data_IF_955122535655
#
_entry.id   IF_955122535655
#
_cell.length_a   1.000
_cell.length_b   1.000
_cell.length_c   1.000
_cell.angle_alpha   90.00
_cell.angle_beta   90.00
_cell.angle_gamma   90.00
#
_symmetry.space_group_name_H-M   'P 1'
#
loop_
_entity.id
_entity.type
_entity.pdbx_description
1 polymer ?
#
# COMPACT_ATOMS: atom_id res chain seq x y z
N UNK A 1 14.59 -33.32 1.40
CA UNK A 1 14.38 -33.10 -0.12
C UNK A 1 14.51 -31.04 -0.39
N UNK A 2 15.59 -31.09 -1.10
CA UNK A 2 15.75 -29.69 -1.39
C UNK A 2 14.88 -29.18 -2.38
N UNK A 3 14.70 -27.81 -2.48
CA UNK A 3 13.86 -26.85 -2.89
C UNK A 3 14.79 -25.80 -4.00
N UNK A 4 15.05 -25.54 -4.96
CA UNK A 4 15.75 -24.68 -6.10
C UNK A 4 15.41 -23.29 -5.03
N UNK A 5 13.92 -22.97 -4.92
CA UNK A 5 13.77 -21.82 -4.34
C UNK A 5 12.08 -22.28 -3.36
N UNK A 6 12.77 -21.57 -2.06
CA UNK A 6 11.56 -21.31 -1.06
C UNK A 6 11.26 -20.19 -1.31
N UNK A 7 9.46 -19.84 -1.13
CA UNK A 7 9.19 -18.52 -1.37
C UNK A 7 8.67 -18.17 0.07
N UNK A 8 8.74 -17.28 0.77
CA UNK A 8 8.20 -17.17 2.01
C UNK A 8 6.62 -16.15 1.53
N UNK A 9 5.89 -16.82 2.10
CA UNK A 9 4.35 -15.52 1.39
C UNK A 9 3.94 -15.61 0.11
N UNK A 10 2.36 -15.76 0.16
CA UNK A 10 1.82 -16.27 -0.69
C UNK A 10 1.06 -15.10 -1.35
N UNK A 11 1.29 -14.19 -1.19
CA UNK A 11 0.84 -12.75 -1.97
C UNK A 11 1.30 -12.34 -3.26
N UNK A 12 0.56 -11.43 -4.16
CA UNK A 12 1.08 -11.02 -5.64
C UNK A 12 2.37 -11.40 -6.04
N UNK A 13 3.58 -11.00 -5.05
CA UNK A 13 4.81 -10.94 -4.87
C UNK A 13 5.61 -12.58 -5.42
N UNK A 14 4.94 -12.79 -4.29
CA UNK A 14 5.56 -14.70 -4.15
C UNK A 14 4.95 -15.57 -5.05
N UNK A 15 3.22 -15.42 -5.34
CA UNK A 15 2.64 -15.61 -6.51
C UNK A 15 3.07 -15.83 -8.23
N UNK A 16 4.05 -14.41 -8.41
CA UNK A 16 4.57 -13.71 -9.69
C UNK A 16 5.63 -14.99 -9.57
N UNK A 17 6.84 -14.50 -8.55
CA UNK A 17 8.18 -14.91 -8.18
C UNK A 17 8.25 -16.77 -8.58
N UNK A 18 7.01 -17.04 -8.33
CA UNK A 18 6.79 -19.05 -8.67
C UNK A 18 6.66 -19.31 -9.67
N UNK A 19 5.32 -18.06 -10.32
CA UNK A 19 4.69 -18.15 -12.02
C UNK A 19 5.80 -18.30 -13.17
N UNK A 20 6.52 -17.43 -12.23
CA UNK A 20 8.23 -16.88 -13.60
C UNK A 20 9.13 -17.81 -13.51
N UNK A 21 9.74 -18.20 -12.70
CA UNK A 21 10.80 -19.29 -11.90
C UNK A 21 9.80 -20.54 -12.96
N UNK A 22 8.46 -21.20 -12.64
CA UNK A 22 8.17 -22.04 -13.46
C UNK A 22 8.45 -21.90 -14.88
N UNK A 23 8.32 -20.75 -15.42
CA UNK A 23 8.41 -20.33 -16.82
C UNK A 23 9.71 -20.16 -17.48
N UNK A 24 10.57 -19.38 -16.91
CA UNK A 24 12.33 -20.05 -16.43
C UNK A 24 12.70 -21.56 -16.55
N UNK A 25 11.76 -22.58 -15.92
CA UNK A 25 12.63 -23.47 -15.64
C UNK A 25 11.46 -24.65 -14.99
N UNK A 26 10.48 -25.07 -15.88
CA UNK A 26 9.26 -26.14 -15.81
C UNK A 26 9.56 -27.54 -14.60
N UNK A 27 11.28 -28.00 -14.66
CA UNK A 27 11.29 -28.39 -13.86
C UNK A 27 12.03 -28.00 -12.67
N UNK A 28 11.85 -26.93 -12.13
CA UNK A 28 12.32 -26.71 -10.59
C UNK A 28 11.70 -26.71 -9.80
N UNK A 29 11.69 -27.29 -8.63
CA UNK A 29 11.27 -27.77 -7.45
C UNK A 29 10.91 -26.23 -6.39
N UNK A 30 9.67 -25.41 -6.67
CA UNK A 30 9.39 -24.69 -5.63
C UNK A 30 8.63 -25.21 -4.50
N UNK A 31 8.43 -24.37 -3.68
CA UNK A 31 8.03 -24.02 -2.18
C UNK A 31 6.92 -22.54 -2.05
N UNK A 32 5.69 -22.39 -1.77
CA UNK A 32 5.51 -21.04 -1.22
C UNK A 32 5.03 -21.81 0.40
N UNK A 33 5.41 -21.12 1.59
CA UNK A 33 4.88 -21.00 2.43
C UNK A 33 3.99 -19.72 3.27
N UNK A 34 3.14 -20.21 3.31
CA UNK A 34 2.09 -19.08 4.00
C UNK A 34 1.61 -19.69 5.17
N UNK A 35 1.70 -17.97 5.71
CA UNK A 35 1.04 -18.77 7.19
C UNK A 35 -0.39 -18.39 7.71
N UNK A 36 -1.33 -17.40 6.34
CA UNK A 36 -3.14 -17.57 6.26
C UNK A 36 -3.26 -19.19 5.71
N UNK A 37 -4.73 -18.42 5.28
CA UNK A 37 -5.35 -19.38 4.68
C UNK A 37 -5.23 -19.81 3.19
N UNK A 38 -5.77 -20.84 2.44
CA UNK A 38 -5.67 -20.72 1.21
C UNK A 38 -7.08 -20.06 0.69
N UNK A 39 -6.88 -19.63 -0.59
CA UNK A 39 -7.78 -18.15 -0.91
C UNK A 39 -9.37 -18.26 -0.58
N UNK A 40 -9.57 -19.65 -1.24
CA UNK A 40 -10.89 -20.24 -1.40
C UNK A 40 -11.66 -20.32 0.15
N UNK A 41 -10.45 -20.36 0.91
CA UNK A 41 -10.89 -20.38 2.52
C UNK A 41 -10.54 -19.23 3.62
N UNK A 42 -10.19 -18.25 2.69
CA UNK A 42 -10.40 -16.99 3.74
C UNK A 42 -11.59 -15.96 3.64
N UNK A 43 -11.96 -15.96 5.56
CA UNK A 43 -13.14 -15.59 5.62
C UNK A 43 -13.11 -14.54 6.66
N UNK A 44 -13.42 -13.31 6.85
CA UNK A 44 -13.65 -12.54 7.84
C UNK A 44 -14.81 -13.10 8.72
N UNK A 45 -14.69 -13.49 10.39
CA UNK A 45 -15.72 -13.40 10.62
C UNK A 45 -16.95 -12.04 11.08
N UNK A 46 -16.07 -10.82 11.02
CA UNK A 46 -16.50 -9.65 11.25
C UNK A 46 -17.81 -9.45 10.11
N UNK A 47 -17.01 -9.75 9.03
CA UNK A 47 -18.45 -9.04 7.66
C UNK A 47 -17.62 -8.13 7.57
N UNK A 48 -18.77 -7.57 6.57
CA UNK A 48 -18.44 -5.78 6.49
C UNK A 48 -19.31 -4.72 7.51
N UNK A 49 -20.17 -5.36 8.18
CA UNK A 49 -21.03 -4.32 9.45
C UNK A 49 -20.67 -4.64 10.88
N UNK A 50 -19.80 -5.63 10.99
CA UNK A 50 -19.28 -5.88 13.12
C UNK A 50 -17.97 -5.34 13.34
N UNK A 51 -17.85 -5.01 14.36
CA UNK A 51 -16.62 -4.85 15.12
C UNK A 51 -15.45 -6.06 14.94
N UNK A 52 -14.43 -5.79 14.55
CA UNK A 52 -12.90 -6.48 14.14
C UNK A 52 -13.06 -7.48 15.47
N UNK A 53 -13.07 -8.68 15.18
CA UNK A 53 -13.17 -9.62 16.17
C UNK A 53 -11.35 -9.96 16.82
N UNK A 54 -10.42 -9.74 16.03
CA UNK A 54 -9.00 -9.48 16.35
C UNK A 54 -8.35 -10.80 16.08
N UNK A 55 -8.49 -11.35 15.13
CA UNK A 55 -8.09 -12.73 14.76
C UNK A 55 -6.86 -12.86 15.11
N UNK A 56 -6.12 -14.29 15.68
CA UNK A 56 -4.99 -14.23 15.37
C UNK A 56 -4.09 -14.21 13.98
N UNK A 57 -4.73 -14.77 13.12
CA UNK A 57 -4.35 -14.45 11.38
C UNK A 57 -5.67 -14.02 10.75
N UNK A 58 -4.91 -12.49 10.41
CA UNK A 58 -6.34 -11.63 9.82
C UNK A 58 -6.44 -11.98 8.37
N UNK A 59 -7.78 -12.89 7.81
CA UNK A 59 -7.98 -13.54 6.77
C UNK A 59 -8.15 -12.71 5.48
N UNK A 60 -8.00 -11.26 5.81
CA UNK A 60 -8.42 -9.76 5.30
C UNK A 60 -6.64 -9.64 4.11
N UNK A 61 -5.43 -9.72 5.45
CA UNK A 61 -4.28 -9.09 5.18
C UNK A 61 -3.59 -10.63 5.08
N UNK A 62 -4.04 -11.59 5.51
CA UNK A 62 -3.04 -12.70 5.45
C UNK A 62 -4.00 -14.09 4.68
N UNK A 63 -2.84 -14.71 4.05
CA UNK A 63 -3.23 -15.84 3.11
C UNK A 63 -2.78 -15.89 1.73
N UNK A 64 -3.14 -16.40 1.20
CA UNK A 64 -2.91 -16.46 -0.59
C UNK A 64 -3.43 -15.66 -1.00
N UNK A 65 -3.09 -14.97 -1.93
CA UNK A 65 -2.52 -13.98 -3.07
C UNK A 65 -2.75 -12.15 -1.72
N UNK A 66 -2.18 -12.83 -0.79
CA UNK A 66 -2.29 -11.48 0.16
C UNK A 66 -3.37 -10.53 0.60
N UNK A 67 -2.56 -9.37 1.12
CA UNK A 67 -4.07 -8.18 1.06
C UNK A 67 -4.73 -7.77 0.01
N UNK A 68 -4.30 -8.21 -1.10
CA UNK A 68 -4.81 -8.25 -2.58
C UNK A 68 -6.01 -8.68 -2.71
N UNK A 69 -5.80 -9.73 -2.39
CA UNK A 69 -6.93 -10.65 -3.14
C UNK A 69 -8.44 -10.03 -2.41
N UNK A 70 -8.90 -9.41 -1.68
CA UNK A 70 -9.70 -8.51 -1.18
C UNK A 70 -10.08 -7.18 -1.66
N UNK A 71 -9.12 -6.41 -2.23
CA UNK A 71 -8.67 -5.60 -2.25
C UNK A 71 -9.61 -4.89 -4.02
N UNK A 72 -10.21 -3.71 -4.46
CA UNK A 72 -10.67 -3.80 -5.54
C UNK A 72 -10.39 -3.87 -6.79
N UNK A 73 -8.73 -4.64 -6.96
CA UNK A 73 -8.10 -4.80 -7.72
C UNK A 73 -7.34 -4.17 -8.77
N UNK A 74 -7.00 -2.93 -7.90
CA UNK A 74 -5.96 -1.62 -8.88
C UNK A 74 -4.85 -2.20 -9.12
N UNK A 75 -4.17 -2.33 -10.73
CA UNK A 75 -3.21 -2.54 -10.81
C UNK A 75 -2.63 -0.98 -11.81
N UNK A 76 -1.69 -0.42 -10.73
CA UNK A 76 -1.21 0.67 -11.68
C UNK A 76 -0.03 0.21 -12.54
N UNK A 77 -0.08 0.61 -13.82
CA UNK A 77 0.92 0.22 -15.08
C UNK A 77 1.80 1.17 -15.02
N UNK A 78 3.04 2.29 -13.79
CA UNK A 78 3.81 3.17 -14.06
C UNK A 78 4.43 3.10 -12.58
N UNK A 79 5.58 3.66 -12.75
CA UNK A 79 6.78 3.43 -12.01
C UNK A 79 6.48 4.95 -10.51
N UNK A 80 5.94 6.00 -11.33
CA UNK A 80 5.54 7.43 -10.66
C UNK A 80 4.95 6.87 -9.07
N UNK A 81 4.26 6.33 -8.71
CA UNK A 81 3.75 5.67 -7.38
C UNK A 81 3.31 4.50 -7.23
N UNK A 82 2.90 3.77 -6.38
CA UNK A 82 3.20 2.44 -5.61
C UNK A 82 4.51 1.78 -5.93
N UNK A 83 5.55 2.63 -4.99
CA UNK A 83 7.01 2.25 -5.12
C UNK A 83 7.94 2.86 -5.50
N UNK A 84 9.05 2.40 -5.39
CA UNK A 84 10.18 3.39 -5.45
C UNK A 84 11.05 2.12 -6.68
N UNK A 85 10.54 1.69 -7.18
CA UNK A 85 10.92 0.13 -7.76
C UNK A 85 12.25 0.89 -9.28
N UNK A 86 11.26 1.82 -9.94
CA UNK A 86 12.01 2.45 -10.66
C UNK A 86 13.36 3.55 -10.99
N UNK A 87 13.32 3.66 -8.94
CA UNK A 87 14.69 4.07 -8.49
C UNK A 87 15.71 3.40 -8.06
N UNK A 88 15.20 2.01 -8.08
CA UNK A 88 15.94 1.25 -7.67
C UNK A 88 16.64 -0.04 -8.99
N UNK A 89 15.43 -0.11 -9.77
CA UNK A 89 16.22 -0.43 -10.93
C UNK A 89 16.35 0.67 -11.71
N UNK A 90 16.36 0.96 -13.07
CA UNK A 90 16.02 1.61 -13.65
C UNK A 90 14.21 1.99 -14.46
N UNK A 91 14.10 2.84 -15.07
CA UNK A 91 12.53 2.78 -15.53
C UNK A 91 11.95 2.08 -16.81
N UNK A 92 12.87 1.75 -17.00
CA UNK A 92 12.65 1.26 -18.40
C UNK A 92 12.25 -0.42 -18.06
N UNK A 93 13.79 -0.92 -17.38
CA UNK A 93 13.20 -2.13 -16.72
C UNK A 93 12.12 -2.31 -15.66
N UNK A 94 11.65 -1.48 -15.02
CA UNK A 94 10.63 -1.49 -13.78
C UNK A 94 9.65 -1.31 -14.92
N UNK A 95 9.04 -0.58 -15.71
CA UNK A 95 7.85 -0.17 -16.60
C UNK A 95 7.87 -1.97 -17.58
N UNK A 96 9.11 -2.10 -18.29
CA UNK A 96 9.11 -3.70 -18.36
C UNK A 96 8.50 -4.92 -17.59
N UNK A 97 8.60 -5.35 -16.21
CA UNK A 97 8.02 -6.04 -15.72
C UNK A 97 6.93 -5.76 -15.26
N UNK A 98 6.51 -4.46 -14.97
CA UNK A 98 5.08 -3.85 -14.72
C UNK A 98 4.11 -4.08 -15.66
N UNK A 99 4.50 -4.12 -16.63
CA UNK A 99 3.90 -4.63 -17.65
C UNK A 99 3.40 -6.00 -18.34
N UNK A 100 4.32 -7.23 -17.97
CA UNK A 100 4.36 -8.12 -17.87
C UNK A 100 3.61 -8.72 -16.65
N UNK A 101 3.64 -8.07 -15.44
CA UNK A 101 2.17 -8.32 -14.72
C UNK A 101 1.32 -8.25 -15.74
N UNK A 102 0.49 -6.83 -16.26
CA UNK A 102 -0.77 -6.97 -16.69
C UNK A 102 -0.70 -7.79 -17.99
N UNK A 103 -0.28 -8.37 -18.66
CA UNK A 103 -0.13 -9.40 -19.31
C UNK A 103 -0.21 -10.62 -18.57
N UNK A 104 0.43 -11.00 -17.87
CA UNK A 104 -0.02 -12.19 -16.85
C UNK A 104 -1.47 -12.14 -16.59
N UNK A 105 -1.80 -10.98 -16.11
CA UNK A 105 -3.18 -11.00 -15.64
C UNK A 105 -4.52 -11.07 -16.37
N UNK A 106 -3.84 -10.60 -17.78
CA UNK A 106 -5.04 -11.13 -19.23
C UNK A 106 -4.83 -12.19 -19.22
N UNK A 107 -4.07 -13.37 -19.15
CA UNK A 107 -4.03 -14.66 -19.24
C UNK A 107 -4.55 -15.39 -18.68
N UNK A 108 -5.11 -14.57 -17.17
CA UNK A 108 -5.55 -15.17 -16.42
C UNK A 108 -7.07 -15.23 -16.07
N UNK A 109 -7.65 -13.82 -16.60
CA UNK A 109 -8.86 -13.09 -16.55
C UNK A 109 -9.65 -13.40 -17.71
N UNK A 110 -11.14 -14.05 -17.24
CA UNK A 110 -12.25 -14.36 -18.45
C UNK A 110 -12.40 -12.90 -19.29
N UNK A 111 -12.39 -11.70 -18.41
CA UNK A 111 -13.06 -10.29 -18.87
C UNK A 111 -12.16 -9.31 -18.41
N UNK A 112 -11.15 -9.12 -19.48
CA UNK A 112 -10.42 -7.94 -18.64
C UNK A 112 -10.66 -6.88 -18.89
N UNK A 113 -10.34 -5.95 -18.10
CA UNK A 113 -10.79 -4.51 -18.12
C UNK A 113 -10.50 -3.55 -19.00
N UNK A 114 -10.70 -2.48 -19.54
CA UNK A 114 -10.13 -1.39 -20.16
C UNK A 114 -9.12 -0.59 -19.37
N UNK A 115 -8.45 0.08 -19.86
CA UNK A 115 -7.09 0.65 -18.96
C UNK A 115 -8.11 2.03 -19.00
N UNK A 116 -7.80 2.69 -17.98
CA UNK A 116 -8.17 3.85 -17.61
C UNK A 116 -6.85 4.36 -18.12
N UNK A 117 -7.05 6.18 -18.58
CA UNK A 117 -5.45 6.29 -19.16
C UNK A 117 -5.35 8.31 -18.27
N UNK A 118 -4.71 8.39 -18.49
CA UNK A 118 -4.05 10.21 -17.96
C UNK A 118 -5.00 10.69 -19.09
N UNK A 119 -5.17 12.33 -18.22
CA UNK A 119 -5.70 13.15 -19.89
C UNK A 119 -4.91 14.44 -19.47
N UNK A 120 -4.47 15.01 -20.97
CA UNK A 120 -3.43 15.39 -20.88
C UNK A 120 -3.84 17.07 -20.37
N UNK A 121 -5.16 17.63 -20.98
CA UNK A 121 -5.99 18.73 -20.47
C UNK A 121 -5.55 18.68 -18.96
N UNK A 122 -5.97 17.79 -18.36
CA UNK A 122 -5.81 17.72 -16.92
C UNK A 122 -4.47 17.75 -16.24
N UNK A 123 -3.51 17.80 -16.92
CA UNK A 123 -2.05 17.57 -16.63
C UNK A 123 -1.70 19.04 -17.21
N UNK A 124 -2.02 19.72 -18.04
CA UNK A 124 -1.92 21.08 -18.45
C UNK A 124 -2.10 22.19 -17.84
N UNK A 125 -3.28 21.76 -17.25
CA UNK A 125 -4.37 22.34 -16.30
C UNK A 125 -3.29 22.74 -14.98
N UNK A 126 -2.82 21.54 -14.62
CA UNK A 126 -2.27 20.88 -13.48
C UNK A 126 -0.92 21.77 -12.68
N UNK A 127 0.06 21.30 -14.21
CA UNK A 127 1.18 22.07 -14.61
C UNK A 127 1.22 23.58 -14.62
N UNK A 128 0.24 24.57 -15.08
CA UNK A 128 -0.07 25.96 -15.32
C UNK A 128 -0.52 26.21 -13.74
N UNK A 129 -0.78 25.61 -12.92
CA UNK A 129 -0.89 25.83 -11.51
C UNK A 129 0.32 25.44 -10.50
N UNK A 130 1.18 25.22 -11.14
CA UNK A 130 2.62 24.48 -10.31
C UNK A 130 2.18 23.16 -9.39
N UNK A 131 1.27 22.38 -10.34
CA UNK A 131 0.87 20.71 -9.41
C UNK A 131 1.48 20.44 -10.67
N UNK A 132 1.51 18.56 -10.13
CA UNK A 132 2.03 17.74 -11.32
C UNK A 132 0.66 16.73 -10.66
N UNK A 133 0.16 16.43 -11.88
CA UNK A 133 -0.66 15.32 -12.30
C UNK A 133 -0.09 14.50 -12.30
N UNK A 134 -0.23 12.86 -11.82
CA UNK A 134 0.65 11.69 -12.27
C UNK A 134 0.08 11.22 -13.47
N UNK A 135 0.84 10.46 -13.73
CA UNK A 135 0.33 9.67 -15.48
C UNK A 135 -0.01 8.51 -14.60
N UNK A 136 -1.54 8.21 -15.05
CA UNK A 136 -2.51 7.07 -14.50
C UNK A 136 -2.82 5.93 -15.43
N UNK A 137 -2.53 5.24 -15.74
CA UNK A 137 -2.63 3.79 -16.40
C UNK A 137 -3.41 2.92 -15.35
N UNK A 138 -4.02 2.73 -15.36
CA UNK A 138 -4.72 1.78 -14.33
C UNK A 138 -5.66 0.99 -14.90
N UNK A 139 -5.52 -0.52 -14.16
CA UNK A 139 -6.48 -1.12 -14.73
C UNK A 139 -7.12 -1.59 -13.51
N UNK A 140 -8.93 -1.71 -13.33
CA UNK A 140 -9.42 -1.55 -12.23
C UNK A 140 -10.31 -3.33 -12.43
N UNK A 141 -9.75 -4.69 -11.59
CA UNK A 141 -10.53 -5.60 -12.05
C UNK A 141 -11.83 -5.50 -11.36
N UNK A 142 -11.89 -4.99 -10.23
CA UNK A 142 -13.16 -5.21 -8.90
C UNK A 142 -12.50 -5.97 -8.31
N UNK A 143 -13.60 -6.28 -7.04
CA UNK A 143 -12.93 -7.10 -6.28
C UNK A 143 -13.22 -8.60 -6.20
N UNK A 144 -14.20 -9.10 -7.21
CA UNK A 144 -15.02 -10.63 -7.47
C UNK A 144 -14.09 -10.78 -9.00
N UNK A 145 -13.58 -10.21 -9.87
CA UNK A 145 -12.68 -10.22 -11.00
C UNK A 145 -11.48 -10.80 -10.14
N UNK A 146 -10.71 -9.64 -10.03
CA UNK A 146 -9.53 -10.04 -8.97
C UNK A 146 -9.49 -11.19 -8.32
N UNK A 147 -10.30 -11.40 -7.10
CA UNK A 147 -9.98 -13.00 -6.61
C UNK A 147 -10.14 -14.21 -7.36
N UNK A 148 -10.83 -14.16 -8.85
CA UNK A 148 -11.07 -15.19 -9.56
C UNK A 148 -9.38 -15.18 -10.63
N UNK A 149 -9.04 -14.51 -10.67
CA UNK A 149 -7.56 -14.50 -11.27
C UNK A 149 -6.76 -14.83 -10.75
N UNK A 150 -6.42 -14.25 -9.38
CA UNK A 150 -5.68 -14.75 -8.34
C UNK A 150 -5.61 -16.46 -7.94
N UNK A 151 -7.07 -16.72 -8.25
CA UNK A 151 -7.12 -18.13 -7.54
C UNK A 151 -6.94 -19.22 -9.19
N UNK A 152 -7.31 -18.71 -10.52
CA UNK A 152 -6.87 -19.28 -11.65
C UNK A 152 -5.11 -19.09 -11.35
N UNK A 153 -4.54 -18.64 -10.93
CA UNK A 153 -2.86 -18.23 -11.09
C UNK A 153 -1.92 -19.21 -10.10
N UNK A 154 -3.59 -19.79 -8.90
CA UNK A 154 -2.63 -19.74 -7.75
C UNK A 154 -2.87 -21.48 -8.42
N UNK A 155 -4.07 -22.29 -8.92
CA UNK A 155 -4.44 -23.16 -9.66
C UNK A 155 -3.45 -23.84 -10.89
N UNK A 156 -2.92 -22.57 -11.49
CA UNK A 156 -2.00 -22.77 -12.56
C UNK A 156 -0.42 -23.65 -11.66
N UNK A 157 0.14 -22.33 -11.01
CA UNK A 157 1.25 -22.78 -9.99
C UNK A 157 0.64 -24.46 -9.08
N UNK A 158 -0.12 -24.88 -9.10
CA UNK A 158 -0.60 -25.99 -8.35
C UNK A 158 -0.24 -27.33 -9.59
N UNK A 159 -0.71 -27.02 -10.48
CA UNK A 159 -0.88 -27.50 -11.81
C UNK A 159 0.55 -27.80 -12.52
N UNK A 160 1.58 -27.20 -12.05
CA UNK A 160 3.16 -26.91 -12.96
C UNK A 160 3.76 -27.67 -11.37
N UNK A 161 3.37 -27.84 -10.46
CA UNK A 161 3.98 -28.70 -9.74
C UNK A 161 4.58 -28.00 -8.42
N UNK A 162 4.47 -26.34 -8.24
CA UNK A 162 4.70 -26.12 -6.72
C UNK A 162 4.13 -26.35 -5.82
N UNK A 163 4.57 -26.49 -4.90
CA UNK A 163 4.34 -26.95 -3.59
C UNK A 163 3.90 -25.96 -2.87
N UNK A 164 2.40 -25.73 -2.42
CA UNK A 164 1.70 -24.83 -2.04
C UNK A 164 1.15 -25.07 -0.53
N UNK A 165 1.67 -24.44 0.23
CA UNK A 165 1.56 -24.55 1.83
C UNK A 165 0.64 -23.71 2.61
N UNK A 166 -0.31 -23.90 3.22
CA UNK A 166 -1.43 -22.81 4.03
C UNK A 166 -1.39 -23.11 5.62
N UNK A 167 -1.63 -21.99 6.50
CA UNK A 167 -1.45 -22.35 8.09
C UNK A 167 0.26 -22.58 8.33
N UNK A 168 1.10 -22.45 7.56
CA UNK A 168 2.14 -22.82 7.60
C UNK A 168 2.97 -21.37 8.15
N UNK A 169 3.72 -21.13 9.50
CA UNK A 169 4.61 -19.63 9.74
C UNK A 169 5.81 -20.07 9.61
N UNK A 170 7.04 -19.10 8.64
CA UNK A 170 8.20 -19.49 8.66
C UNK A 170 8.66 -18.36 9.82
N UNK A 171 9.06 -19.50 10.83
CA UNK A 171 9.64 -18.78 12.23
C UNK A 171 11.03 -18.26 12.01
N UNK A 172 12.16 -18.96 11.56
CA UNK A 172 13.40 -19.12 10.61
C UNK A 172 14.24 -19.12 9.77
N UNK A 173 15.48 -18.58 9.58
CA UNK A 173 16.13 -19.32 8.64
C UNK A 173 17.76 -19.23 9.20
N UNK A 174 17.86 -20.40 8.95
CA UNK A 174 19.49 -20.65 9.04
C UNK A 174 20.07 -21.06 7.61
N UNK A 175 21.44 -20.34 7.29
CA UNK A 175 22.43 -20.63 6.67
C UNK A 175 23.00 -22.40 6.67
N UNK A 176 23.08 -22.96 5.50
CA UNK A 176 23.73 -24.39 5.15
C UNK A 176 24.30 -24.64 4.53
N UNK A 177 24.93 -25.72 3.89
CA UNK A 177 26.51 -25.89 3.33
C UNK A 177 25.97 -25.55 1.21
N UNK A 178 24.38 -25.94 1.42
CA UNK A 178 23.90 -25.99 -0.08
C UNK A 178 22.99 -25.27 -0.16
N UNK A 179 22.69 -23.90 0.72
CA UNK A 179 21.93 -22.82 0.70
C UNK A 179 21.06 -22.62 1.97
N UNK A 180 19.88 -23.05 2.42
CA UNK A 180 19.46 -22.21 3.53
C UNK A 180 17.95 -23.40 4.25
N UNK A 181 17.88 -23.53 5.72
CA UNK A 181 17.27 -24.23 6.02
C UNK A 181 15.92 -23.25 6.96
N UNK A 182 14.85 -23.48 6.48
CA UNK A 182 13.76 -23.15 6.95
C UNK A 182 13.22 -23.65 7.93
N UNK A 183 12.84 -22.86 9.42
CA UNK A 183 12.06 -23.54 10.32
C UNK A 183 10.50 -23.33 10.14
N UNK A 184 10.03 -23.96 9.93
CA UNK A 184 8.14 -23.65 9.62
C UNK A 184 7.22 -24.59 11.03
N UNK A 185 6.14 -23.24 11.28
CA UNK A 185 5.22 -24.33 12.18
C UNK A 185 4.39 -24.29 11.32
N UNK A 186 3.30 -25.27 11.65
CA UNK A 186 2.15 -25.90 10.62
C UNK A 186 1.06 -26.38 12.19
N UNK A 187 0.30 -25.94 12.50
CA UNK A 187 -0.79 -26.58 13.62
C UNK A 187 0.36 -26.87 14.76
N UNK A 188 0.99 -26.07 15.20
CA UNK A 188 2.20 -26.76 16.29
C UNK A 188 3.28 -27.69 16.28
N UNK A 189 3.14 -28.38 14.99
CA UNK A 189 4.48 -29.14 14.67
C UNK A 189 5.42 -28.37 13.89
N UNK A 190 6.53 -28.64 13.97
CA UNK A 190 7.36 -27.64 13.02
C UNK A 190 8.45 -28.90 12.35
N UNK A 191 8.50 -28.56 11.01
CA UNK A 191 8.93 -28.74 10.69
C UNK A 191 10.05 -28.07 9.51
N UNK A 192 11.43 -28.72 9.22
CA UNK A 192 12.44 -28.14 8.32
C UNK A 192 12.34 -28.20 7.12
N UNK A 193 12.55 -26.77 6.23
CA UNK A 193 12.54 -27.04 4.50
C UNK A 193 13.77 -26.43 4.02
N UNK A 194 14.52 -27.57 3.83
CA UNK A 194 15.64 -26.88 3.06
C UNK A 194 15.70 -26.35 1.15
N UNK A 195 16.24 -25.40 0.91
CA UNK A 195 16.03 -24.19 -0.26
C UNK A 195 17.54 -23.60 -0.22
N UNK A 196 17.85 -23.50 -2.26
CA UNK A 196 19.21 -23.31 -2.41
C UNK A 196 19.32 -22.00 -2.02
N UNK A 197 17.80 -21.04 -2.65
CA UNK A 197 17.07 -20.05 -2.64
C UNK A 197 15.56 -19.68 -1.93
N UNK A 198 16.20 -18.39 -1.23
CA UNK A 198 15.04 -17.88 -0.56
C UNK A 198 14.17 -16.57 -1.25
N UNK A 199 13.30 -16.64 -1.10
CA UNK A 199 12.38 -15.44 -1.15
C UNK A 199 11.74 -15.03 -0.65
N UNK A 200 11.90 -13.57 0.19
CA UNK A 200 10.93 -12.81 1.55
C UNK A 200 9.87 -12.40 0.98
N UNK A 201 8.62 -12.86 0.51
CA UNK A 201 7.65 -12.10 0.05
C UNK A 201 6.56 -11.67 1.03
N UNK A 202 6.74 -11.31 2.40
CA UNK A 202 5.66 -11.51 3.60
C UNK A 202 5.03 -10.30 3.85
N UNK A 203 4.85 -9.36 2.63
CA UNK A 203 4.70 -7.78 2.93
C UNK A 203 4.50 -7.56 4.09
N UNK A 204 3.93 -6.54 4.38
CA UNK A 204 3.94 -5.53 5.47
C UNK A 204 3.39 -6.25 6.63
N UNK A 205 2.32 -6.78 6.59
CA UNK A 205 2.92 -7.93 7.83
C UNK A 205 3.79 -8.78 8.30
N UNK A 206 5.26 -8.88 7.50
CA UNK A 206 6.14 -9.31 7.84
C UNK A 206 6.80 -8.51 8.55
N UNK A 207 6.87 -7.82 8.67
CA UNK A 207 8.30 -6.52 8.87
C UNK A 207 8.96 -6.94 10.34
N UNK A 208 8.19 -7.80 11.19
CA UNK A 208 9.19 -8.27 12.36
C UNK A 208 10.06 -9.40 12.00
N UNK A 209 9.42 -10.23 11.21
CA UNK A 209 10.62 -11.45 10.80
C UNK A 209 11.16 -11.12 10.05
N UNK A 210 11.20 -9.89 8.93
CA UNK A 210 12.15 -9.36 7.91
C UNK A 210 13.45 -8.64 9.06
N UNK A 211 12.60 -8.19 9.76
CA UNK A 211 13.90 -7.28 11.43
C UNK A 211 15.18 -8.39 11.87
N UNK A 212 13.97 -9.47 11.80
CA UNK A 212 14.57 -10.74 12.92
C UNK A 212 15.63 -10.99 11.85
N UNK A 213 15.74 -11.52 11.10
CA UNK A 213 16.04 -12.36 9.56
C UNK A 213 17.55 -11.10 9.33
N UNK A 214 17.18 -9.62 9.42
CA UNK A 214 18.39 -8.74 8.86
C UNK A 214 19.23 -8.78 10.15
N UNK A 215 18.81 -8.70 11.76
CA UNK A 215 19.32 -8.28 12.82
C UNK A 215 20.51 -9.80 13.06
N UNK A 216 19.96 -11.10 12.40
CA UNK A 216 20.71 -12.32 12.90
C UNK A 216 21.71 -12.39 11.73
N UNK A 217 21.60 -12.03 10.75
CA UNK A 217 22.88 -12.18 9.50
C UNK A 217 23.53 -10.56 9.13
N UNK A 218 23.24 -9.66 10.23
CA UNK A 218 23.64 -8.47 10.55
C UNK A 218 23.48 -7.72 8.82
N UNK A 219 22.57 -7.91 8.15
CA UNK A 219 21.96 -6.67 7.50
C UNK A 219 22.17 -5.07 7.82
N UNK A 220 22.23 -4.20 7.00
CA UNK A 220 21.63 -3.02 7.44
C UNK A 220 20.48 -2.44 6.61
N UNK A 221 19.70 -2.10 8.18
CA UNK A 221 18.43 -1.45 7.94
C UNK A 221 18.16 -0.21 7.74
N UNK A 222 17.95 0.63 6.37
CA UNK A 222 17.97 1.99 6.23
C UNK A 222 16.69 2.55 6.87
N UNK A 223 16.96 3.81 7.36
CA UNK A 223 15.96 4.78 7.43
C UNK A 223 14.69 5.22 6.10
N UNK A 224 13.28 4.96 6.35
CA UNK A 224 12.23 4.87 5.52
C UNK A 224 11.87 5.98 5.78
N UNK A 225 11.21 7.12 4.55
CA UNK A 225 10.62 8.41 5.35
C UNK A 225 9.00 7.89 5.77
N UNK A 226 8.23 9.08 6.54
CA UNK A 226 7.35 8.70 6.58
C UNK A 226 5.74 10.17 6.32
N UNK A 227 5.06 9.26 5.87
CA UNK A 227 3.75 10.66 5.02
C UNK A 227 2.82 10.77 6.64
N UNK A 228 2.61 12.29 7.02
CA UNK A 228 1.89 12.48 7.69
C UNK A 228 0.75 13.20 7.36
N UNK A 229 -0.17 13.58 7.43
CA UNK A 229 -1.70 14.06 6.79
C UNK A 229 -2.51 14.13 7.24
N UNK A 230 -3.50 14.07 6.84
CA UNK A 230 -5.15 14.54 6.87
C UNK A 230 -5.61 14.07 5.97
N UNK A 231 -6.70 13.19 5.94
CA UNK A 231 -7.72 12.99 4.95
C UNK A 231 -8.79 14.47 4.87
N UNK A 232 -9.42 15.01 3.49
CA UNK A 232 -9.98 15.74 3.35
C UNK A 232 -11.21 15.17 3.05
N UNK A 233 -12.51 16.03 3.27
CA UNK A 233 -13.43 15.55 2.67
C UNK A 233 -14.05 16.69 2.25
N UNK A 234 -15.18 17.18 0.83
CA UNK A 234 -15.56 18.26 0.60
C UNK A 234 -16.72 17.82 -0.38
N UNK A 235 -17.96 18.85 -1.14
CA UNK A 235 -18.61 18.25 -1.88
C UNK A 235 -18.15 17.53 -3.30
N UNK A 236 -18.63 16.27 -3.65
CA UNK A 236 -18.03 15.93 -4.91
C UNK A 236 -18.53 16.41 -6.55
N UNK A 237 -19.15 17.62 -6.38
CA UNK A 237 -18.93 18.49 -7.48
C UNK A 237 -17.67 19.38 -7.53
N UNK A 238 -16.76 19.53 -6.68
CA UNK A 238 -15.70 20.23 -6.70
C UNK A 238 -14.67 19.61 -8.09
N UNK A 239 -14.60 18.26 -7.65
CA UNK A 239 -13.93 17.18 -8.10
C UNK A 239 -14.24 16.82 -9.62
N UNK A 240 -15.78 16.88 -9.71
CA UNK A 240 -16.39 16.49 -11.44
C UNK A 240 -15.49 16.52 -12.40
N UNK A 241 -15.29 17.40 -12.81
CA UNK A 241 -13.78 17.77 -13.99
C UNK A 241 -12.92 16.94 -13.81
N UNK A 242 -12.48 16.58 -12.59
CA UNK A 242 -11.09 15.30 -12.79
C UNK A 242 -11.68 14.23 -12.78
N UNK A 243 -12.99 13.76 -11.87
CA UNK A 243 -13.24 12.39 -11.54
C UNK A 243 -14.30 11.63 -12.79
N UNK A 244 -14.62 12.82 -13.74
CA UNK A 244 -15.40 12.08 -15.35
C UNK A 244 -14.01 12.04 -16.04
N UNK A 245 -12.77 12.65 -16.24
CA UNK A 245 -12.10 12.49 -17.48
C UNK A 245 -11.20 11.20 -16.68
N UNK A 246 -10.90 11.34 -15.56
CA UNK A 246 -9.91 10.17 -14.71
C UNK A 246 -10.37 9.61 -13.78
N UNK A 247 -9.68 8.27 -13.93
CA UNK A 247 -10.13 7.22 -12.35
C UNK A 247 -10.16 7.88 -10.80
N UNK A 248 -8.64 8.18 -10.96
CA UNK A 248 -8.62 8.68 -9.99
C UNK A 248 -7.18 9.54 -9.56
N UNK A 249 -7.56 10.51 -9.13
CA UNK A 249 -6.09 12.31 -9.63
C UNK A 249 -5.27 11.70 -8.22
N UNK A 250 -3.90 11.91 -9.04
CA UNK A 250 -3.15 11.83 -8.27
C UNK A 250 -2.24 13.14 -8.17
N UNK A 251 -1.81 13.87 -7.51
CA UNK A 251 -1.17 15.03 -7.63
C UNK A 251 -0.25 15.21 -6.94
N UNK A 252 0.99 15.72 -7.21
CA UNK A 252 2.20 16.39 -6.28
C UNK A 252 2.12 17.45 -6.54
N UNK A 253 2.83 18.08 -5.37
CA UNK A 253 2.71 19.93 -4.91
C UNK A 253 4.05 19.98 -3.94
N UNK A 254 5.09 20.45 -4.74
CA UNK A 254 6.46 20.95 -3.77
C UNK A 254 5.52 22.62 -3.21
N UNK A 255 5.93 22.50 -1.73
CA UNK A 255 5.63 23.04 -0.73
C UNK A 255 6.65 24.61 -0.78
N UNK A 256 5.73 26.13 -1.10
CA UNK A 256 6.66 27.48 -1.22
C UNK A 256 7.81 27.15 0.32
N UNK A 257 6.93 27.55 1.39
CA UNK A 257 7.22 27.52 2.46
C UNK A 257 8.72 26.34 3.16
N UNK A 258 9.01 25.01 2.73
CA UNK A 258 9.78 24.34 3.41
C UNK A 258 10.29 23.38 1.94
N UNK A 259 9.87 23.91 0.69
CA UNK A 259 9.66 22.88 -0.35
C UNK A 259 9.72 21.72 -0.27
N UNK A 260 8.99 21.13 0.47
CA UNK A 260 8.47 20.02 0.68
C UNK A 260 7.78 19.58 -0.35
N UNK A 261 7.99 18.09 -0.65
CA UNK A 261 6.74 16.79 -1.35
C UNK A 261 5.41 16.64 -0.80
N UNK A 262 4.81 17.26 -0.92
CA UNK A 262 3.61 16.79 -0.53
C UNK A 262 2.49 16.06 -1.44
N UNK A 263 1.36 15.49 -1.43
CA UNK A 263 1.16 14.34 -2.47
C UNK A 263 -0.64 14.13 -2.27
N UNK A 264 -1.47 14.62 -3.21
CA UNK A 264 -2.74 14.11 -3.02
C UNK A 264 -3.09 12.79 -3.46
N UNK A 265 -3.62 11.62 -2.64
CA UNK A 265 -3.88 10.68 -3.10
C UNK A 265 -5.12 9.82 -2.69
N UNK A 266 -5.65 8.60 -3.35
CA UNK A 266 -6.39 8.33 -3.11
C UNK A 266 -8.14 8.66 -2.70
N UNK A 267 -8.27 9.13 -4.13
CA UNK A 267 -9.62 10.01 -4.17
C UNK A 267 -10.83 8.97 -3.81
N UNK A 268 -11.62 9.45 -3.36
CA UNK A 268 -12.97 8.22 -3.68
C UNK A 268 -14.11 9.44 -3.95
N UNK A 269 -14.67 9.52 -5.07
CA UNK A 269 -15.49 10.06 -5.73
C UNK A 269 -16.94 8.79 -4.86
N UNK A 270 -17.98 10.23 -4.80
CA UNK A 270 -19.02 10.17 -3.63
C UNK A 270 -18.95 8.72 -2.87
N UNK A 271 -17.78 9.15 -1.42
CA UNK A 271 -17.08 8.38 -1.08
C UNK A 271 -17.27 8.53 0.68
N UNK A 272 -17.04 7.80 1.44
CA UNK A 272 -16.74 7.90 3.05
C UNK A 272 -15.76 8.26 3.65
N UNK A 273 -15.49 9.01 4.11
CA UNK A 273 -14.55 8.63 5.62
C UNK A 273 -14.25 7.76 6.54
N UNK A 274 -13.53 6.87 6.31
CA UNK A 274 -13.42 5.24 7.39
C UNK A 274 -12.29 5.97 8.50
N UNK A 275 -12.47 5.03 9.87
CA UNK A 275 -11.70 4.77 10.47
C UNK A 275 -11.24 3.84 10.33
N UNK A 276 -9.42 3.16 10.34
CA UNK A 276 -8.55 1.87 10.18
C UNK A 276 -7.84 1.88 11.20
N UNK A 277 -8.11 0.60 12.33
CA UNK A 277 -7.53 0.56 13.53
C UNK A 277 -6.38 -0.13 13.22
N UNK A 278 -5.41 -0.01 13.34
CA UNK A 278 -4.13 -0.51 13.41
C UNK A 278 -3.72 -0.95 15.23
N UNK A 279 -3.59 -1.93 15.54
CA UNK A 279 -2.70 -2.33 16.88
C UNK A 279 -3.09 -1.02 17.98
N UNK A 280 -4.71 -0.52 17.92
CA UNK A 280 -4.88 0.19 19.49
C UNK A 280 -5.07 2.08 18.42
N UNK A 281 -3.92 1.90 17.54
CA UNK A 281 -3.91 3.54 16.77
C UNK A 281 -5.10 3.58 15.42
N UNK A 282 -5.49 4.58 15.91
CA UNK A 282 -6.96 4.86 14.99
C UNK A 282 -6.34 6.24 13.90
N UNK A 283 -6.66 5.80 12.87
CA UNK A 283 -5.79 6.38 12.07
C UNK A 283 -7.25 6.93 10.66
N UNK A 284 -7.20 7.94 9.93
CA UNK A 284 -8.26 8.27 9.09
C UNK A 284 -8.16 7.71 7.99
N UNK A 285 -8.63 7.13 6.87
CA UNK A 285 -8.61 6.68 5.69
C UNK A 285 -10.19 6.58 4.92
N UNK A 286 -10.25 6.25 3.78
CA UNK A 286 -11.93 6.39 2.84
C UNK A 286 -11.87 5.55 2.02
N UNK A 287 -12.91 5.36 1.42
CA UNK A 287 -13.60 4.59 0.28
C UNK A 287 -14.95 4.59 -0.08
N UNK A 288 -14.95 4.40 -1.59
CA UNK A 288 -16.20 4.37 -2.31
C UNK A 288 -16.89 2.90 -2.77
N UNK A 289 -18.06 2.91 -2.44
CA UNK A 289 -18.87 2.02 -3.31
C UNK A 289 -18.85 1.46 -4.53
N UNK A 290 -19.21 0.51 -5.36
CA UNK A 290 -19.24 0.61 -6.33
C UNK A 290 -20.54 0.72 -6.84
N UNK A 291 -21.76 0.44 -5.84
CA UNK A 291 -23.44 0.30 -6.32
C UNK A 291 -23.67 2.07 -5.77
N UNK A 292 -24.43 2.63 -6.81
CA UNK A 292 -24.82 4.25 -7.00
C UNK A 292 -25.38 4.63 -5.83
N UNK A 293 -25.89 3.54 -5.01
CA UNK A 293 -27.26 3.51 -3.78
C UNK A 293 -26.18 4.10 -3.07
N UNK A 294 -25.24 3.46 -2.53
CA UNK A 294 -24.43 3.83 -1.20
C UNK A 294 -23.53 4.81 -1.74
N UNK A 295 -23.58 5.27 -3.04
CA UNK A 295 -22.34 6.67 -2.75
C UNK A 295 -23.26 8.12 -2.29
N UNK A 296 -22.30 9.05 -1.34
CA UNK A 296 -22.87 10.29 -0.82
C UNK A 296 -22.54 11.10 -1.98
N UNK A 297 -23.06 12.38 -1.02
CA UNK A 297 -22.58 13.79 -1.87
C UNK A 297 -21.38 14.31 -2.02
N UNK A 298 -20.56 14.12 -0.99
CA UNK A 298 -19.42 14.03 -0.97
C UNK A 298 -18.15 13.30 -1.55
N UNK A 299 -17.31 13.95 -2.12
CA UNK A 299 -15.89 13.07 -2.08
C UNK A 299 -14.74 13.39 -1.22
N UNK A 300 -13.40 12.39 -1.10
CA UNK A 300 -12.74 12.37 -0.20
C UNK A 300 -11.37 11.83 -0.81
N UNK A 301 -10.36 12.19 -0.02
CA UNK A 301 -8.95 12.00 -0.51
C UNK A 301 -8.01 11.84 0.47
N UNK A 302 -6.76 11.86 0.99
CA UNK A 302 -5.51 11.99 1.46
C UNK A 302 -4.56 13.32 0.92
N UNK A 303 -4.19 14.01 2.12
CA UNK A 303 -3.40 15.15 1.14
C UNK A 303 -1.76 14.54 2.93
N UNK A 304 -1.28 14.03 2.38
CA UNK A 304 -0.19 13.41 2.87
C UNK A 304 1.63 14.69 2.84
N UNK A 305 2.46 14.92 3.63
CA UNK A 305 3.93 15.41 3.58
C UNK A 305 4.57 14.31 4.05
N UNK A 306 5.32 14.02 2.89
CA UNK A 306 6.89 13.13 3.53
C UNK A 306 7.68 13.62 4.45
N UNK A 307 7.87 13.05 5.29
CA UNK A 307 8.92 13.64 6.09
C UNK A 307 10.09 13.13 6.27
N UNK A 308 11.47 13.55 6.35
CA UNK A 308 12.14 13.07 5.67
C UNK A 308 13.49 13.34 6.72
N UNK A 309 14.16 12.35 7.72
CA UNK A 309 14.77 12.31 8.58
C UNK A 309 15.97 12.40 8.38
N UNK A 310 17.12 13.49 9.29
CA UNK A 310 18.13 13.47 8.78
C UNK A 310 19.29 12.23 9.88
N UNK A 311 20.34 12.23 9.07
CA UNK A 311 21.50 11.80 10.13
C UNK A 311 20.70 10.03 10.77
N UNK A 312 21.00 9.47 11.29
CA UNK A 312 20.38 7.49 11.73
C UNK A 312 19.60 7.60 12.45
N UNK A 313 19.10 8.72 12.68
CA UNK A 313 17.21 8.05 13.14
C UNK A 313 16.61 6.82 12.38
N UNK A 314 16.81 6.06 13.40
CA UNK A 314 16.18 4.09 13.00
C UNK A 314 14.36 4.19 13.23
N UNK A 315 14.25 5.28 13.93
CA UNK A 315 12.24 5.18 14.23
C UNK A 315 11.47 6.09 13.25
N UNK A 316 11.46 6.09 12.28
CA UNK A 316 10.19 7.27 11.61
C UNK A 316 8.76 6.40 11.99
N UNK A 317 8.67 5.27 11.85
CA UNK A 317 7.16 4.41 11.93
C UNK A 317 7.24 5.15 13.51
N UNK A 318 7.90 4.90 14.73
CA UNK A 318 7.15 5.18 15.80
C UNK A 318 7.21 6.60 16.16
N UNK A 319 7.43 7.29 15.43
CA UNK A 319 7.79 8.95 15.48
C UNK A 319 6.08 9.28 14.95
N UNK A 320 5.97 8.67 13.60
CA UNK A 320 4.92 8.80 12.95
C UNK A 320 3.23 8.29 13.81
N UNK A 321 3.57 6.94 14.54
CA UNK A 321 2.61 6.04 15.31
C UNK A 321 2.27 7.09 16.73
N UNK A 322 3.63 7.73 17.13
CA UNK A 322 3.28 8.60 18.72
C UNK A 322 2.53 9.82 18.21
N UNK A 323 2.48 10.13 17.01
CA UNK A 323 1.47 11.54 16.80
C UNK A 323 0.23 10.79 16.21
N UNK A 324 0.10 9.86 15.43
CA UNK A 324 -1.88 9.28 15.86
C UNK A 324 -1.81 9.17 17.15
N UNK A 325 -1.19 8.53 18.17
CA UNK A 325 -1.52 8.15 19.54
C UNK A 325 -1.76 9.40 20.21
N UNK A 326 -0.66 10.70 20.00
CA UNK A 326 -1.80 11.84 20.54
C UNK A 326 -2.95 12.56 19.61
N UNK A 327 -2.99 12.32 18.61
CA UNK A 327 -4.00 12.90 18.12
C UNK A 327 -5.49 12.22 18.45
N UNK A 328 -5.05 10.64 18.75
CA UNK A 328 -6.72 9.88 19.58
C UNK A 328 -6.66 10.25 20.94
N UNK A 329 -5.64 10.64 21.62
CA UNK A 329 -5.48 11.39 23.25
C UNK A 329 -6.05 12.65 23.01
N UNK A 330 -5.55 13.02 22.31
CA UNK A 330 -6.42 14.60 22.46
C UNK A 330 -8.02 14.36 21.75
N UNK A 331 -8.35 13.49 21.10
CA UNK A 331 -9.27 13.26 20.08
C UNK A 331 -10.40 12.50 21.30
N UNK A 332 -10.12 12.09 22.51
CA UNK A 332 -10.85 11.36 22.91
C UNK A 332 -11.21 9.77 22.91
N UNK A 333 -9.72 9.34 22.06
CA UNK A 333 -9.25 7.45 21.64
C UNK A 333 -10.45 7.82 20.31
N UNK A 334 -10.66 9.02 19.58
CA UNK A 334 -11.11 9.23 18.25
C UNK A 334 -10.48 10.23 17.59
N UNK A 335 -10.60 9.97 16.05
CA UNK A 335 -10.28 10.99 15.17
C UNK A 335 -10.76 12.00 15.28
N UNK A 336 -9.61 13.30 15.20
CA UNK A 336 -10.23 14.39 15.36
C UNK A 336 -10.73 15.24 13.98
N UNK A 337 -12.10 15.69 13.59
CA UNK A 337 -12.82 16.34 12.70
C UNK A 337 -11.93 17.66 12.93
N UNK A 338 -11.82 18.95 12.08
CA UNK A 338 -11.84 20.43 12.08
C UNK A 338 -12.39 20.88 10.48
N UNK A 339 -12.88 21.86 10.58
CA UNK A 339 -13.46 22.42 9.55
C UNK A 339 -11.63 23.28 9.01
N UNK A 340 -11.79 23.57 7.47
CA UNK A 340 -10.51 24.10 7.00
C UNK A 340 -10.43 25.62 7.49
N UNK A 341 -12.10 26.38 7.16
CA UNK A 341 -12.32 27.95 7.92
C UNK A 341 -11.54 27.81 9.44
N UNK A 342 -11.76 26.84 10.38
CA UNK A 342 -11.54 27.28 11.88
C UNK A 342 -10.38 27.13 11.90
N UNK A 343 -9.40 26.27 11.05
CA UNK A 343 -7.74 25.83 11.12
C UNK A 343 -6.98 26.95 10.87
N UNK A 344 -7.44 27.79 9.35
CA UNK A 344 -7.08 28.74 9.09
C UNK A 344 -7.08 29.94 10.20
N UNK A 345 -8.38 30.11 10.77
CA UNK A 345 -8.65 31.36 11.74
C UNK A 345 -7.73 30.87 13.27
N UNK A 346 -6.89 29.81 13.08
CA UNK A 346 -6.46 29.11 14.47
C UNK A 346 -7.30 28.90 15.46
N UNK A 347 -8.69 28.31 14.94
CA UNK A 347 -9.17 27.73 16.66
C UNK A 347 -9.72 26.09 16.20
N UNK A 348 -10.51 25.61 17.27
CA UNK A 348 -10.96 24.97 17.54
C UNK A 348 -12.40 24.90 16.66
N UNK A 349 -12.70 23.81 15.77
CA UNK A 349 -13.73 23.21 15.35
C UNK A 349 -14.69 22.72 16.60
N UNK A 350 -16.43 22.85 16.72
CA UNK A 350 -16.90 22.44 17.57
C UNK A 350 -18.14 22.15 17.46
N UNK A 351 -19.17 21.07 17.87
CA UNK A 351 -20.26 20.29 17.48
C UNK A 351 -21.38 21.49 16.71
N UNK A 352 -21.13 22.79 17.45
CA UNK A 352 -22.21 23.68 17.06
C UNK A 352 -21.69 24.51 15.64
N UNK A 353 -20.41 24.64 14.95
CA UNK A 353 -19.95 25.07 13.89
C UNK A 353 -20.01 23.51 13.03
N UNK A 354 -19.81 22.75 13.23
CA UNK A 354 -19.73 20.92 12.81
C UNK A 354 -21.26 20.65 12.21
N UNK A 355 -22.12 21.45 13.15
CA UNK A 355 -23.88 20.48 12.14
C UNK A 355 -24.32 21.63 11.61
N UNK A 356 -23.77 23.50 11.45
CA UNK A 356 -24.27 24.18 10.31
C UNK A 356 -23.45 24.13 9.03
N UNK A 357 -22.29 23.10 9.04
CA UNK A 357 -21.42 22.89 8.26
C UNK A 357 -22.11 22.47 6.47
N UNK A 358 -21.74 23.21 5.36
CA UNK A 358 -22.30 22.64 4.10
C UNK A 358 -22.21 21.45 3.87
N UNK A 359 -20.54 20.68 4.18
CA UNK A 359 -20.28 19.65 3.71
C UNK A 359 -20.79 18.49 5.25
N UNK A 360 -21.24 17.60 5.12
CA UNK A 360 -22.06 16.60 5.95
C UNK A 360 -21.01 16.00 6.37
N UNK A 361 -20.41 15.42 7.57
CA UNK A 361 -19.11 14.50 7.87
C UNK A 361 -19.88 13.31 7.69
N UNK A 362 -19.14 12.06 6.96
CA UNK A 362 -19.46 10.90 6.18
C UNK A 362 -19.21 9.55 7.64
N UNK A 363 -18.00 10.37 8.20
CA UNK A 363 -17.49 9.71 9.55
C UNK A 363 -17.54 10.74 11.03
N UNK A 364 -18.50 9.89 11.66
CA UNK A 364 -18.71 10.41 13.15
C UNK A 364 -17.59 10.80 14.19
N UNK A 365 -16.61 11.88 14.19
CA UNK A 365 -15.31 11.89 14.07
C UNK A 365 -15.43 13.03 15.93
N UNK A 366 -14.13 13.37 16.18
CA UNK A 366 -14.57 14.08 17.58
C UNK A 366 -14.35 15.55 16.51
N UNK A 367 -15.19 16.65 16.97
CA UNK A 367 -14.78 18.03 16.93
C UNK A 367 -13.82 18.96 17.74
N UNK A 368 -12.93 19.26 16.88
CA UNK A 368 -11.18 19.61 18.13
C UNK A 368 -10.48 20.62 16.67
N UNK A 369 -9.13 20.31 17.32
CA UNK A 369 -8.31 20.74 16.64
C UNK A 369 -7.57 20.02 16.64
N UNK A 370 -6.82 19.95 14.86
CA UNK A 370 -5.66 19.34 14.82
C UNK A 370 -4.20 19.77 15.05
N UNK A 371 -4.08 21.43 14.94
CA UNK A 371 -2.94 22.33 15.62
C UNK A 371 -2.14 22.28 16.99
N UNK A 372 -2.52 20.70 17.60
CA UNK A 372 -2.51 20.97 19.23
C UNK A 372 -1.28 19.67 19.36
N UNK A 373 -1.45 18.87 17.78
CA UNK A 373 -0.89 17.86 17.76
C UNK A 373 -0.02 17.79 16.20
N UNK A 374 -0.40 18.13 15.57
CA UNK A 374 0.51 17.82 14.16
C UNK A 374 1.43 18.95 13.90
N UNK A 375 2.62 17.82 13.20
CA UNK A 375 3.75 19.20 13.71
C UNK A 375 3.76 20.29 12.55
N UNK A 376 4.32 21.20 12.91
CA UNK A 376 4.01 23.01 12.41
C UNK A 376 4.07 22.94 11.00
N UNK A 377 5.63 22.24 10.57
CA UNK A 377 5.84 22.01 9.17
C UNK A 377 5.03 20.99 8.40
N UNK A 378 4.55 19.85 8.58
CA UNK A 378 3.07 18.92 8.09
C UNK A 378 1.85 19.95 7.55
N UNK A 379 1.47 20.78 8.74
CA UNK A 379 0.58 21.46 8.69
C UNK A 379 0.35 22.27 7.86
N UNK A 380 1.51 23.07 7.88
CA UNK A 380 1.94 24.18 6.87
C UNK A 380 1.46 23.68 5.35
N UNK A 381 2.14 22.43 5.73
CA UNK A 381 2.63 22.25 3.95
C UNK A 381 1.21 21.42 3.07
N UNK A 382 0.62 21.08 4.34
CA UNK A 382 -1.03 20.45 3.97
C UNK A 382 -2.19 21.45 3.74
N UNK A 383 -1.80 22.78 4.62
CA UNK A 383 -2.47 24.08 4.27
C UNK A 383 -1.99 25.03 2.75
N UNK A 384 -1.09 24.68 2.70
CA UNK A 384 -0.72 25.13 1.07
C UNK A 384 -1.07 24.64 0.34
N UNK A 385 -0.88 23.51 0.26
CA UNK A 385 -1.33 21.94 -0.91
C UNK A 385 -3.36 22.07 -1.19
N UNK A 386 -3.90 22.24 0.12
CA UNK A 386 -5.49 22.76 0.15
C UNK A 386 -4.91 24.16 -0.88
N UNK A 387 -4.88 25.14 -0.52
CA UNK A 387 -4.69 26.37 -1.47
C UNK A 387 -4.43 26.15 -3.03
N UNK A 388 -3.26 24.92 -3.33
CA UNK A 388 -2.72 24.94 -4.12
C UNK A 388 -4.03 24.21 -5.31
N UNK A 389 -4.37 23.21 -4.61
CA UNK A 389 -5.73 22.35 -5.66
C UNK A 389 -6.92 23.03 -5.84
N UNK A 390 -7.05 24.16 -4.62
CA UNK A 390 -7.95 25.37 -4.90
C UNK A 390 -7.97 25.80 -6.05
N UNK A 391 -7.21 26.07 -6.55
CA UNK A 391 -6.67 26.34 -8.34
C UNK A 391 -6.82 26.09 -9.02
N UNK A 392 -7.64 24.35 -9.17
CA UNK A 392 -7.60 23.19 -10.39
C UNK A 392 -8.66 22.58 -10.23
N UNK A 393 -9.26 23.21 -8.70
CA UNK A 393 -10.71 22.25 -8.45
C UNK A 393 -11.60 23.75 -7.92
N UNK A 394 -11.72 24.38 -7.60
CA UNK A 394 -12.25 25.64 -6.90
C UNK A 394 -13.41 25.13 -6.40
N UNK A 395 -13.00 25.62 -4.42
CA UNK A 395 -13.99 25.43 -3.45
C UNK A 395 -13.19 24.41 -2.58
N UNK A 396 -12.00 23.62 -3.36
CA UNK A 396 -10.84 22.76 -1.88
C UNK A 396 -10.79 23.66 -0.72
N UNK A 397 -10.46 24.77 -1.04
CA UNK A 397 -10.05 26.24 -0.12
C UNK A 397 -11.65 26.74 1.02
N UNK A 398 -12.41 25.97 0.44
CA UNK A 398 -13.86 26.71 0.94
C UNK A 398 -13.47 26.50 2.93
N UNK A 399 -14.31 27.21 3.40
CA UNK A 399 -14.13 27.06 5.20
C UNK A 399 -15.35 25.97 5.42
N UNK A 400 -15.91 25.21 4.82
CA UNK A 400 -16.37 24.20 5.17
C UNK A 400 -16.01 22.78 4.70
N UNK A 401 -14.95 23.24 3.98
CA UNK A 401 -13.97 21.78 3.91
C UNK A 401 -13.90 20.90 5.15
N UNK A 402 -13.87 19.80 5.70
CA UNK A 402 -13.26 19.06 6.22
C UNK A 402 -11.83 17.77 6.44
N UNK A 403 -11.41 18.60 7.48
CA UNK A 403 -10.19 17.64 7.64
C UNK A 403 -10.27 16.62 8.93
N UNK A 404 -9.67 15.61 8.44
CA UNK A 404 -9.43 14.68 9.56
C UNK A 404 -8.01 13.95 10.16
N UNK A 405 -7.98 14.20 10.97
CA UNK A 405 -6.43 13.83 11.65
C UNK A 405 -6.71 12.74 12.70
N UNK A 406 -5.12 11.89 12.49
CA UNK A 406 -4.49 12.19 11.19
C UNK A 406 -4.42 10.81 10.25
N UNK A 407 -4.38 11.02 8.88
CA UNK A 407 -3.43 9.82 8.07
C UNK A 407 -1.95 10.10 7.91
N UNK A 408 -1.88 8.67 8.27
CA UNK A 408 -0.22 8.13 8.46
C UNK A 408 0.11 7.32 7.64
N UNK A 409 1.06 7.37 6.68
CA UNK A 409 1.35 5.91 5.79
C UNK A 409 2.73 5.92 6.14
N UNK A 410 3.26 4.73 6.62
CA UNK A 410 4.17 3.86 7.13
C UNK A 410 4.85 3.42 5.97
N UNK A 411 6.01 3.14 5.75
CA UNK A 411 6.86 1.91 4.70
C UNK A 411 7.56 1.16 5.76
N UNK A 412 7.73 -0.40 5.38
CA UNK A 412 8.20 -1.47 5.98
C UNK A 412 9.78 -0.76 5.88
N UNK A 413 10.80 -1.95 6.71
CA UNK A 413 11.94 -1.47 6.91
C UNK A 413 12.77 -1.41 5.47
N UNK A 414 13.54 -0.54 5.00
CA UNK A 414 14.48 -0.62 3.70
C UNK A 414 15.87 -1.69 4.11
N UNK A 415 15.96 -2.76 3.92
CA UNK A 415 17.54 -3.70 4.67
C UNK A 415 18.12 -2.95 2.98
N UNK A 416 19.49 -2.71 3.53
CA UNK A 416 20.41 -2.76 1.98
C UNK A 416 19.89 -4.22 1.38
N UNK A 417 20.39 -4.06 0.03
CA UNK A 417 20.12 -5.15 -0.97
C UNK A 417 21.19 -4.33 -2.18
N UNK A 418 21.89 -5.64 -3.00
CA UNK A 418 22.21 -5.46 -4.09
C UNK A 418 21.00 -4.47 -5.11
N UNK A 419 21.59 -4.61 -6.32
CA UNK A 419 20.57 -4.03 -7.38
C UNK A 419 19.87 -5.00 -7.81
N UNK A 420 19.77 -6.16 -7.36
CA UNK A 420 18.70 -6.97 -8.03
C UNK A 420 17.71 -7.88 -6.58
N UNK A 421 17.47 -6.87 -5.87
CA UNK A 421 17.07 -7.23 -4.19
C UNK A 421 17.23 -8.44 -3.35
N UNK A 422 18.68 -8.58 -4.11
CA UNK A 422 19.09 -9.68 -2.92
C UNK A 422 20.02 -8.81 -1.48
N UNK A 423 19.03 -9.17 -0.41
CA UNK A 423 19.58 -8.76 0.94
C UNK A 423 21.14 -9.71 1.52
N UNK A 424 21.26 -11.20 0.83
CA UNK A 424 22.18 -11.48 1.61
C UNK A 424 22.20 -12.53 0.26
N UNK A 425 23.54 -13.27 -0.09
CA UNK A 425 23.81 -14.28 -0.70
C UNK A 425 22.62 -15.10 -1.03
N UNK A 426 21.97 -15.22 -1.97
CA UNK A 426 20.69 -16.77 -2.09
C UNK A 426 19.51 -15.93 -1.35
N UNK A 427 19.47 -14.59 -0.57
CA UNK A 427 18.21 -14.47 -0.22
C UNK A 427 17.63 -13.11 -0.37
N UNK A 428 16.52 -13.18 -1.14
CA UNK A 428 15.99 -11.97 -1.82
C UNK A 428 14.61 -11.23 -1.35
N UNK A 429 14.37 -10.02 -0.85
CA UNK A 429 13.33 -9.64 0.06
C UNK A 429 12.68 -8.53 -1.75
N UNK A 430 11.38 -9.00 -1.48
CA UNK A 430 10.44 -8.56 -2.32
C UNK A 430 9.41 -8.09 -1.66
N UNK A 431 8.58 -7.44 -2.64
CA UNK A 431 7.23 -7.00 -2.58
C UNK A 431 7.03 -5.61 -1.59
N UNK A 432 5.84 -5.23 -0.85
CA UNK A 432 6.06 -4.44 0.44
C UNK A 432 6.53 -4.54 1.61
N UNK A 433 7.45 -5.71 1.76
CA UNK A 433 8.05 -6.16 3.29
C UNK A 433 9.54 -5.53 2.51
N UNK A 434 9.92 -5.23 1.58
CA UNK A 434 10.74 -5.18 1.52
C UNK A 434 11.66 -3.34 1.25
N UNK A 435 10.12 -2.55 2.01
CA UNK A 435 10.19 -0.89 1.88
C UNK A 435 10.04 -0.48 0.51
N UNK A 436 10.23 -1.18 -0.89
CA UNK A 436 10.42 -0.26 -2.09
C UNK A 436 8.96 -0.77 -2.98
N UNK A 437 8.40 -1.76 -2.34
CA UNK A 437 6.95 -1.23 -2.73
C UNK A 437 5.48 -0.76 -2.37
N UNK A 438 4.37 -0.56 -3.03
CA UNK A 438 3.41 -0.40 -1.76
C UNK A 438 2.05 -0.70 -3.07
N UNK A 439 2.20 -1.50 -4.20
CA UNK A 439 1.17 -1.86 -5.01
C UNK A 439 1.30 -2.64 -5.63
N UNK A 440 -0.31 -3.81 -6.31
CA UNK A 440 -0.14 -5.27 -6.68
C UNK A 440 0.86 -5.21 -7.68
N UNK A 441 0.75 -3.96 -8.68
CA UNK A 441 2.10 -4.32 -9.50
C UNK A 441 3.11 -4.25 -9.53
N UNK A 442 3.59 -3.50 -9.30
CA UNK A 442 5.32 -3.28 -8.81
C UNK A 442 5.64 -4.19 -7.72
N UNK A 443 4.84 -5.02 -6.90
CA UNK A 443 5.09 -6.42 -6.06
C UNK A 443 5.48 -7.46 -6.51
N UNK A 444 4.18 -7.21 -7.73
CA UNK A 444 3.86 -8.53 -8.49
C UNK A 444 5.29 -8.72 -9.90
N UNK A 445 5.61 -7.37 -10.13
CA UNK A 445 6.87 -6.96 -11.30
C UNK A 445 8.26 -7.49 -10.17
N UNK A 446 8.29 -7.13 -8.91
CA UNK A 446 9.57 -7.57 -8.27
C UNK A 446 9.91 -9.23 -7.80
N UNK A 447 8.73 -9.79 -8.25
CA UNK A 447 8.71 -11.00 -7.99
C UNK A 447 9.31 -11.75 -9.28
N UNK A 448 8.55 -11.35 -10.80
CA UNK A 448 8.95 -11.56 -12.02
C UNK A 448 10.34 -11.31 -12.08
N UNK A 449 11.11 -10.10 -11.69
CA UNK A 449 12.19 -9.71 -12.17
C UNK A 449 13.73 -10.43 -10.83
N UNK A 450 12.98 -11.07 -9.83
CA UNK A 450 13.92 -11.38 -9.17
C UNK A 450 14.30 -13.06 -9.88
N UNK A 451 12.94 -13.92 -10.17
CA UNK A 451 12.89 -15.18 -10.67
C UNK A 451 13.80 -14.74 -11.37
N UNK A 452 13.69 -13.88 -12.69
CA UNK A 452 14.61 -13.74 -13.32
C UNK A 452 16.22 -13.77 -13.71
N UNK A 453 16.06 -12.96 -12.61
CA UNK A 453 17.71 -12.92 -12.19
C UNK A 453 18.08 -14.17 -11.30
N UNK A 454 17.17 -14.80 -10.70
CA UNK A 454 17.65 -16.02 -9.94
C UNK A 454 18.14 -17.62 -11.35
N UNK A 455 17.67 -16.99 -12.43
CA UNK A 455 17.88 -18.34 -13.58
C UNK A 455 18.48 -17.53 -14.29
N UNK A 456 19.55 -16.38 -14.32
CA UNK A 456 20.38 -16.07 -14.87
C UNK A 456 19.85 -15.24 -16.52
N UNK A 457 18.35 -14.51 -15.98
CA UNK A 457 17.77 -13.92 -17.71
C UNK A 457 18.08 -13.21 -17.06
N UNK A 458 18.81 -12.05 -16.14
CA UNK A 458 19.41 -11.10 -16.38
C UNK A 458 20.83 -11.02 -16.33
N UNK A 459 21.66 -9.96 -16.95
CA UNK A 459 23.37 -9.99 -16.83
C UNK A 459 23.39 -8.86 -15.56
N UNK A 460 24.33 -9.43 -14.39
CA UNK A 460 24.86 -8.08 -13.63
C UNK A 460 25.32 -6.77 -14.43
#
# INVERSE_FOLDING_TARGET
MIYDIAIIGGGIGGLMAAYQAKRNCSSSKIIIIEKGFSLEKRHCPAGHNKKCVHCKICSITSGYAGAGAFSDGKFNLGTAYGGTMGEELDEFTAMKYINMVDDILREFSTDYPELYRSNEDLKLKCLQNNLRLLDMNVRHLGTDKNFNTMLAIIKWLEKEGVRLTSLTDCTDIEKCDNGYILSTVCKGETEKIEAEKVVIATGRSGAAFVTAVCNKFGITIGANSVDIGVRVEMKDSIWREFSEKIYEPKILYRTKTFEDRTRMFCFNQGGLVSAENNDGIITANGHSYAEKEKKTDNCNFAILSSIHFAGDFTKPTEYAQNIARNMNFAGEGNIIVQRFGDLIRGRRTNEHRLSANSVVPTLKAFAGDLSIVMPYRALTNIIETIYALDKVAPGCANDDTLLYGCENKYYSIKPAHNGHFEILEGIYLIGDGSGITRGLSQSGAMGLYVADHIYGKIED
#
